data_IF_879240021151
#
_entry.id   IF_879240021151
#
_cell.length_a   1.000
_cell.length_b   1.000
_cell.length_c   1.000
_cell.angle_alpha   90.00
_cell.angle_beta   90.00
_cell.angle_gamma   90.00
#
_symmetry.space_group_name_H-M   'P 1'
#
loop_
_entity.id
_entity.type
_entity.pdbx_description
1 polymer ?
#
# COMPACT_ATOMS: atom_id res chain seq x y z
N UNK A 1 -8.02 3.06 16.23
CA UNK A 1 -6.37 3.50 16.07
C UNK A 1 -6.17 3.97 14.63
N UNK A 2 -5.72 5.31 15.11
CA UNK A 2 -5.39 6.64 14.18
C UNK A 2 -4.41 5.87 12.99
N UNK A 3 -4.78 6.16 11.92
CA UNK A 3 -3.72 6.03 10.82
C UNK A 3 -2.04 6.49 11.49
N UNK A 4 -0.98 5.65 10.79
CA UNK A 4 0.37 6.32 11.25
C UNK A 4 1.83 5.86 9.88
N UNK A 5 2.49 6.00 10.24
CA UNK A 5 3.36 6.09 9.42
C UNK A 5 3.42 4.18 8.95
N UNK A 6 2.65 3.78 9.88
CA UNK A 6 2.98 1.99 9.53
C UNK A 6 1.81 1.32 9.08
N UNK A 7 0.35 2.39 9.48
CA UNK A 7 -0.73 1.49 9.36
C UNK A 7 -1.91 2.73 8.06
N UNK A 8 -2.37 2.55 7.26
CA UNK A 8 -3.28 2.92 6.53
C UNK A 8 -4.50 2.44 6.23
N UNK A 9 -5.36 3.10 6.42
CA UNK A 9 -6.64 2.42 6.27
C UNK A 9 -7.29 2.82 4.38
N UNK A 10 -7.63 2.31 3.74
CA UNK A 10 -8.88 2.91 2.75
C UNK A 10 -10.34 1.33 2.23
N UNK A 11 -11.28 3.22 2.10
CA UNK A 11 -12.64 1.71 2.21
C UNK A 11 -12.47 0.80 0.90
N UNK A 12 -11.95 1.00 -0.10
CA UNK A 12 -12.09 0.55 -1.24
C UNK A 12 -10.94 0.37 -2.02
N UNK A 13 -10.23 -0.20 -3.16
CA UNK A 13 -9.24 -0.18 -3.90
C UNK A 13 -9.56 1.05 -4.86
N UNK A 14 -8.33 2.24 -4.09
CA UNK A 14 -8.71 3.27 -5.54
C UNK A 14 -7.29 3.04 -6.87
N UNK A 15 -6.72 3.96 -7.14
CA UNK A 15 -5.95 4.13 -8.08
C UNK A 15 -4.20 4.57 -7.06
N UNK A 16 -4.86 5.02 -5.84
CA UNK A 16 -3.37 5.08 -4.71
C UNK A 16 -3.03 4.00 -4.61
N UNK A 17 -3.38 2.48 -4.56
CA UNK A 17 -2.94 1.50 -3.72
C UNK A 17 -0.94 1.52 -3.83
N UNK A 18 -0.60 1.62 -5.23
CA UNK A 18 0.60 1.69 -5.56
C UNK A 18 1.77 2.61 -4.64
N UNK A 19 1.03 4.00 -4.62
CA UNK A 19 1.69 4.94 -3.81
C UNK A 19 1.76 4.69 -2.32
N UNK A 20 0.69 4.10 -2.03
CA UNK A 20 1.13 3.77 -0.14
C UNK A 20 2.08 2.57 0.24
N UNK A 21 1.98 1.90 -1.18
CA UNK A 21 2.93 0.44 -1.07
C UNK A 21 4.58 0.71 -1.50
N UNK A 22 4.51 1.38 -2.21
CA UNK A 22 5.92 2.18 -2.40
C UNK A 22 6.46 3.00 -1.30
N UNK A 23 5.28 3.82 -0.42
CA UNK A 23 5.79 4.69 0.44
C UNK A 23 5.91 3.53 1.49
N UNK A 24 5.76 2.56 1.95
CA UNK A 24 5.66 1.33 2.44
C UNK A 24 7.30 0.46 2.56
N UNK A 25 7.72 0.21 1.16
CA UNK A 25 8.79 -0.32 0.85
C UNK A 25 9.54 0.76 1.04
N UNK A 26 9.61 2.03 0.59
CA UNK A 26 10.79 3.35 1.29
C UNK A 26 11.18 3.42 2.79
N UNK A 27 10.22 3.11 3.49
CA UNK A 27 10.06 3.43 5.16
C UNK A 27 11.19 2.43 5.47
N UNK A 28 11.69 2.77 6.85
CA UNK A 28 12.40 1.93 8.09
C UNK A 28 11.87 0.41 8.42
N UNK A 29 10.77 0.36 7.90
CA UNK A 29 9.46 -0.53 8.65
C UNK A 29 8.82 -1.80 8.29
N UNK A 30 8.38 -0.69 6.69
CA UNK A 30 7.17 -1.49 5.84
C UNK A 30 6.07 -0.81 6.53
N UNK A 31 5.18 -1.33 6.43
CA UNK A 31 3.44 -0.83 7.14
C UNK A 31 2.37 -2.35 6.70
N UNK A 32 1.40 -1.52 7.10
CA UNK A 32 0.00 -2.16 6.70
C UNK A 32 -1.14 -1.67 6.41
N UNK A 33 -1.24 -1.66 5.39
CA UNK A 33 -2.54 -1.29 4.70
C UNK A 33 -3.90 -2.22 4.83
N UNK A 34 -5.15 -1.60 5.17
CA UNK A 34 -5.94 -2.35 5.69
C UNK A 34 -7.02 -1.44 4.28
N UNK A 35 -7.96 -2.45 3.72
CA UNK A 35 -8.88 -2.31 2.44
C UNK A 35 -10.21 -2.62 3.06
N UNK A 36 -11.23 -1.72 2.95
CA UNK A 36 -12.60 -2.43 3.70
C UNK A 36 -12.63 -1.23 4.90
N UNK A 37 -11.93 -0.77 5.57
CA UNK A 37 -11.59 0.18 6.99
C UNK A 37 -12.18 1.79 5.95
N UNK A 38 -12.93 2.61 6.48
CA UNK A 38 -12.99 4.15 6.74
C UNK A 38 -11.54 4.75 7.74
N UNK A 39 -11.65 6.02 7.57
CA UNK A 39 -10.33 6.49 8.47
C UNK A 39 -10.41 6.31 9.71
N UNK A 40 -11.65 6.27 10.65
CA UNK A 40 -12.30 6.23 11.58
C UNK A 40 -11.65 4.68 12.22
N UNK A 41 -11.89 3.47 11.22
CA UNK A 41 -12.07 2.39 10.82
C UNK A 41 -12.94 1.84 11.18
N UNK A 42 -14.25 2.73 10.49
CA UNK A 42 -15.58 1.56 10.85
C UNK A 42 -15.62 0.63 9.76
N UNK A 43 -15.96 -0.71 9.28
CA UNK A 43 -16.39 -1.66 8.29
C UNK A 43 -16.92 -0.50 7.33
N UNK A 44 -16.47 -1.29 5.87
CA UNK A 44 -16.78 -1.10 4.43
C UNK A 44 -17.08 -1.77 4.11
N UNK A 45 -18.17 -2.60 3.33
CA UNK A 45 -18.21 -3.67 2.65
C UNK A 45 -17.93 -3.73 1.42
N UNK A 46 -16.54 -4.22 1.13
CA UNK A 46 -16.08 -4.52 -0.28
C UNK A 46 -17.10 -5.90 -0.81
N UNK A 47 -17.65 -4.84 -2.16
CA UNK A 47 -18.23 -5.92 -2.92
C UNK A 47 -17.99 -7.36 -3.65
N UNK A 48 -16.61 -7.58 -3.86
CA UNK A 48 -15.80 -8.44 -4.26
C UNK A 48 -14.47 -8.33 -3.65
N UNK A 49 -14.33 -9.35 -2.59
CA UNK A 49 -12.96 -9.29 -1.55
C UNK A 49 -11.89 -9.90 -2.68
N UNK A 50 -12.59 -11.12 -3.22
CA UNK A 50 -11.26 -12.15 -4.24
C UNK A 50 -10.78 -11.74 -4.96
N UNK A 51 -11.92 -10.94 -6.06
CA UNK A 51 -11.50 -10.04 -6.67
C UNK A 51 -10.55 -8.88 -6.37
N UNK A 52 -10.50 -8.06 -5.30
CA UNK A 52 -9.85 -7.17 -5.12
C UNK A 52 -8.16 -7.70 -4.54
N UNK A 53 -8.28 -8.68 -3.83
CA UNK A 53 -7.16 -9.74 -3.60
C UNK A 53 -6.33 -10.09 -4.89
N UNK A 54 -7.21 -10.58 -6.19
CA UNK A 54 -6.05 -10.34 -7.14
C UNK A 54 -5.67 -9.08 -7.88
N UNK A 55 -6.53 -8.39 -8.02
CA UNK A 55 -6.30 -7.15 -8.45
C UNK A 55 -5.06 -6.14 -7.77
N UNK A 56 -4.75 -6.04 -6.54
CA UNK A 56 -3.69 -5.92 -6.32
C UNK A 56 -2.57 -6.77 -5.92
N UNK A 57 -2.63 -7.93 -5.89
CA UNK A 57 -1.80 -8.60 -6.23
C UNK A 57 -1.09 -8.33 -7.56
N UNK A 58 -1.78 -8.44 -8.86
CA UNK A 58 -1.17 -8.41 -10.09
C UNK A 58 -0.81 -6.51 -10.56
N UNK A 59 -1.27 -5.73 -9.37
CA UNK A 59 -0.84 -4.32 -9.85
C UNK A 59 0.27 -4.35 -8.97
N UNK A 60 0.92 -4.37 -7.58
CA UNK A 60 1.77 -5.12 -7.38
C UNK A 60 3.08 -5.61 -7.27
N UNK A 61 3.08 -5.96 -8.27
CA UNK A 61 3.74 -7.31 -8.90
C UNK A 61 4.21 -6.39 -10.30
N UNK A 62 3.67 -5.59 -11.31
CA UNK A 62 3.17 -5.60 -12.66
C UNK A 62 3.96 -4.23 -12.53
N UNK A 63 3.46 -3.27 -10.96
CA UNK A 63 3.57 -1.71 -11.38
C UNK A 63 5.05 -0.91 -10.40
N UNK A 64 5.76 -1.83 -9.83
CA UNK A 64 6.56 -1.21 -8.68
C UNK A 64 7.92 -1.82 -9.35
N UNK A 65 8.98 -0.89 -9.27
CA UNK A 65 10.18 -1.36 -9.11
C UNK A 65 11.30 -0.90 -8.70
N UNK A 66 12.32 -1.55 -7.65
CA UNK A 66 12.66 -2.84 -7.90
C UNK A 66 11.39 -3.72 -7.72
N UNK A 67 11.45 -4.93 -7.91
CA UNK A 67 10.47 -5.76 -7.74
C UNK A 67 9.41 -5.90 -6.40
N UNK A 68 8.45 -5.63 -6.17
CA UNK A 68 8.15 -5.70 -5.10
C UNK A 68 7.30 -7.35 -4.25
N UNK A 69 8.13 -8.40 -5.33
CA UNK A 69 7.45 -9.97 -5.30
C UNK A 69 8.27 -10.49 -3.48
N UNK A 70 7.86 -11.29 -3.06
CA UNK A 70 8.13 -11.23 -1.43
C UNK A 70 8.17 -10.37 -0.25
N UNK A 71 7.66 -8.97 -0.98
CA UNK A 71 8.06 -8.31 -0.08
C UNK A 71 6.17 -7.44 -0.08
N UNK A 72 5.54 -8.13 0.17
CA UNK A 72 4.29 -7.93 0.59
C UNK A 72 3.52 -8.96 0.98
N UNK A 73 2.06 -9.55 1.51
CA UNK A 73 1.53 -10.60 1.65
C UNK A 73 -0.32 -9.62 1.98
N UNK A 74 -1.44 -10.89 1.70
CA UNK A 74 -2.58 -10.22 1.25
C UNK A 74 -3.06 -11.28 2.22
N UNK A 75 -3.67 -10.89 3.53
CA UNK A 75 -4.47 -11.29 4.31
C UNK A 75 -6.15 -11.40 3.80
N UNK A 76 -6.90 -12.39 4.06
CA UNK A 76 -8.37 -11.90 4.24
C UNK A 76 -8.55 -11.47 5.94
N UNK A 77 -9.17 -10.50 6.45
CA UNK A 77 -9.73 -11.11 7.79
C UNK A 77 -11.01 -10.49 7.65
N UNK A 78 -11.91 -11.23 8.68
CA UNK A 78 -13.23 -10.81 8.68
C UNK A 78 -13.71 -9.85 10.01
N UNK A 79 -14.21 -8.95 9.79
CA UNK A 79 -14.50 -7.85 10.97
C UNK A 79 -16.09 -7.17 10.96
N UNK A 80 -16.57 -7.66 12.12
CA UNK A 80 -18.17 -7.10 12.05
C UNK A 80 -18.52 -7.88 11.07
N UNK A 81 -18.54 -9.24 11.01
CA UNK A 81 -19.40 -10.13 9.42
C UNK A 81 -18.94 -9.26 8.07
N UNK A 82 -17.91 -8.94 7.80
CA UNK A 82 -17.81 -8.32 6.98
C UNK A 82 -16.05 -8.54 6.62
N UNK A 83 -15.82 -8.66 5.14
CA UNK A 83 -14.20 -8.79 4.39
C UNK A 83 -14.00 -7.95 4.59
N UNK A 84 -12.56 -7.74 5.31
CA UNK A 84 -11.35 -6.62 5.17
C UNK A 84 -10.18 -7.70 3.99
N UNK A 85 -9.11 -6.98 3.80
CA UNK A 85 -8.15 -7.15 3.36
C UNK A 85 -7.16 -6.26 3.90
N UNK A 86 -5.87 -7.16 4.50
CA UNK A 86 -4.83 -6.49 5.31
C UNK A 86 -3.92 -7.05 4.33
N UNK A 87 -3.05 -5.89 3.70
CA UNK A 87 -1.82 -5.93 3.01
C UNK A 87 -0.81 -5.64 4.07
N UNK A 88 0.21 -6.94 4.04
CA UNK A 88 1.31 -6.83 5.23
C UNK A 88 2.76 -6.11 4.05
N UNK A 89 3.07 -5.19 4.34
CA UNK A 89 4.44 -4.69 2.91
C UNK A 89 6.02 -4.92 4.22
N UNK A 90 6.74 -5.37 3.70
CA UNK A 90 8.13 -5.43 4.43
C UNK A 90 8.48 -3.99 4.09
N UNK A 91 9.53 -3.78 4.88
CA UNK A 91 10.78 -2.74 3.99
C UNK A 91 11.30 -2.80 3.35
N UNK A 92 11.64 -2.33 1.89
CA UNK A 92 12.45 -2.92 1.00
C UNK A 92 13.87 -2.59 0.86
N UNK A 93 14.36 -3.75 0.75
CA UNK A 93 16.11 -3.52 0.45
C UNK A 93 16.60 -3.50 -0.29
N UNK A 94 16.04 -2.67 -1.35
CA UNK A 94 16.68 -2.04 -2.82
C UNK A 94 15.72 -0.30 -2.87
N UNK A 95 16.15 0.26 -2.33
CA UNK A 95 15.80 1.43 -1.85
C UNK A 95 16.10 2.43 -2.79
N UNK A 96 15.54 3.09 -3.31
CA UNK A 96 14.05 3.46 -3.73
C UNK A 96 13.30 2.45 -5.15
N UNK A 97 11.88 2.24 -4.17
CA UNK A 97 11.40 1.68 -5.07
C UNK A 97 10.37 2.87 -5.56
N UNK A 98 9.86 2.51 -6.89
CA UNK A 98 9.18 3.44 -7.62
C UNK A 98 7.98 2.91 -8.53
N UNK A 99 7.24 3.57 -8.96
CA UNK A 99 6.02 3.29 -10.01
C UNK A 99 6.77 3.23 -11.42
N UNK A 100 6.64 2.15 -12.05
CA UNK A 100 7.26 1.38 -13.22
C UNK A 100 7.23 2.34 -14.17
N UNK A 101 6.09 2.99 -14.34
CA UNK A 101 5.45 4.05 -15.69
C UNK A 101 6.77 5.68 -15.19
N UNK A 102 7.02 5.92 -14.31
CA UNK A 102 7.36 7.06 -14.00
C UNK A 102 8.68 6.91 -13.42
N UNK A 103 9.11 5.99 -13.47
CA UNK A 103 10.98 6.04 -12.96
C UNK A 103 10.60 6.61 -11.39
N UNK A 104 12.08 7.00 -11.14
CA UNK A 104 12.88 7.50 -10.27
C UNK A 104 12.31 9.01 -10.00
N UNK A 105 11.37 9.60 -10.44
CA UNK A 105 10.83 10.80 -10.04
C UNK A 105 9.70 10.91 -9.16
N UNK A 106 9.73 12.36 -8.88
CA UNK A 106 8.67 13.02 -7.91
C UNK A 106 7.21 12.14 -8.03
N UNK A 107 6.94 12.06 -9.07
CA UNK A 107 5.45 11.38 -9.67
C UNK A 107 5.31 9.90 -9.33
N UNK A 108 7.00 9.18 -9.11
CA UNK A 108 6.83 7.69 -9.24
C UNK A 108 7.51 6.85 -8.16
N UNK A 109 8.06 8.08 -7.09
CA UNK A 109 8.63 7.77 -6.01
C UNK A 109 8.31 8.42 -4.65
N UNK A 110 7.73 7.53 -3.44
CA UNK A 110 7.37 8.05 -2.46
C UNK A 110 7.95 7.41 -1.01
N UNK A 111 7.84 8.03 -0.04
CA UNK A 111 8.28 7.75 1.23
C UNK A 111 7.11 8.43 2.33
N UNK A 112 7.30 7.53 3.02
CA UNK A 112 5.94 7.48 4.00
C UNK A 112 6.96 8.98 5.36
N UNK A 113 6.23 9.85 5.20
CA UNK A 113 6.37 10.73 6.52
C UNK A 113 5.20 10.98 7.49
N UNK A 114 5.22 10.93 8.67
CA UNK A 114 4.15 10.69 9.49
C UNK A 114 2.81 9.81 8.79
N UNK A 115 1.77 9.55 8.88
CA UNK A 115 0.79 9.04 8.33
C UNK A 115 0.63 9.77 6.89
N UNK A 116 1.33 10.20 6.02
CA UNK A 116 0.97 10.90 4.95
C UNK A 116 2.41 10.04 3.70
N UNK A 117 1.95 9.39 2.75
CA UNK A 117 3.04 9.10 1.48
C UNK A 117 3.51 10.83 0.79
N UNK A 118 4.16 11.16 0.77
CA UNK A 118 4.78 12.40 0.42
C UNK A 118 5.84 11.75 -0.99
N UNK A 119 6.02 12.59 -2.18
CA UNK A 119 6.97 12.49 -3.26
C UNK A 119 8.15 12.15 -2.35
N UNK A 120 9.16 11.92 -2.83
CA UNK A 120 10.56 11.73 -2.72
C UNK A 120 10.93 13.19 -3.36
N UNK A 121 11.93 13.84 -2.85
CA UNK A 121 12.37 15.17 -3.88
C UNK A 121 13.46 14.78 -4.57
N UNK A 122 13.63 14.91 -5.99
CA UNK A 122 14.87 14.49 -6.93
C UNK A 122 16.20 15.10 -6.09
N UNK A 123 17.28 14.22 -5.66
CA UNK A 123 18.26 15.73 -5.68
C UNK A 123 18.15 16.50 -6.73
N UNK A 124 18.84 17.73 -6.56
CA UNK A 124 19.68 18.23 -7.42
C UNK A 124 20.88 17.99 -7.28
#
# INVERSE_FOLDING_TARGET
MPETNRIEYKRELTSGLEKEVIAFLNSREGGLLYIGLDKDGNTYRLPDSDGDQLKIKDRLKNNIRPSALGLFDIVSEEKEKQHILKVIVASGPEKPYHLRKYGMSERGCFIRIGSAAEPMPQKM
#
